data_IF_974063579718
#
_entry.id   IF_974063579718
#
_cell.length_a   1.000
_cell.length_b   1.000
_cell.length_c   1.000
_cell.angle_alpha   90.00
_cell.angle_beta   90.00
_cell.angle_gamma   90.00
#
_symmetry.space_group_name_H-M   'P 1'
#
loop_
_entity.id
_entity.type
_entity.pdbx_description
1 polymer ?
#
# COMPACT_ATOMS: atom_id res chain seq x y z
N UNK A 1 -14.00 30.63 -15.90
CA UNK A 1 -14.58 29.27 -16.43
C UNK A 1 -13.61 28.39 -16.71
N UNK A 2 -11.91 28.69 -17.44
CA UNK A 2 -11.18 27.66 -17.98
C UNK A 2 -10.43 27.03 -16.37
N UNK A 3 -10.68 27.80 -14.96
CA UNK A 3 -9.70 27.37 -13.92
C UNK A 3 -11.04 26.47 -13.28
N UNK A 4 -12.17 26.27 -12.81
CA UNK A 4 -13.20 25.46 -12.80
C UNK A 4 -12.99 24.15 -13.76
N UNK A 5 -12.89 24.04 -14.69
CA UNK A 5 -12.59 23.09 -15.70
C UNK A 5 -11.08 22.64 -15.53
N UNK A 6 -9.73 23.37 -14.79
CA UNK A 6 -8.53 22.76 -14.37
C UNK A 6 -8.75 21.99 -13.25
N UNK A 7 -9.61 22.55 -12.10
CA UNK A 7 -9.99 21.97 -10.62
C UNK A 7 -10.55 20.31 -11.09
N UNK A 8 -11.48 20.42 -11.81
CA UNK A 8 -12.19 18.89 -11.87
C UNK A 8 -11.24 18.11 -12.28
N UNK A 9 -10.40 18.11 -14.00
CA UNK A 9 -9.91 17.85 -14.32
C UNK A 9 -8.26 17.09 -13.37
N UNK A 10 -7.97 18.22 -12.46
CA UNK A 10 -7.25 17.41 -11.48
C UNK A 10 -7.75 16.58 -10.33
N UNK A 11 -8.98 16.93 -9.86
CA UNK A 11 -9.66 15.68 -8.84
C UNK A 11 -9.77 14.30 -9.49
N UNK A 12 -10.12 14.73 -10.71
CA UNK A 12 -10.22 13.06 -11.62
C UNK A 12 -8.98 12.21 -11.76
N UNK A 13 -7.89 13.04 -12.41
CA UNK A 13 -6.20 12.59 -12.28
C UNK A 13 -6.06 11.98 -10.92
N UNK A 14 -6.65 13.27 -9.67
CA UNK A 14 -5.97 12.29 -8.01
C UNK A 14 -7.25 11.15 -7.76
N UNK A 15 -8.01 11.20 -8.24
CA UNK A 15 -8.65 10.16 -7.61
C UNK A 15 -8.21 8.90 -8.66
N UNK A 16 -8.31 9.05 -9.84
CA UNK A 16 -7.31 7.62 -10.95
C UNK A 16 -6.36 7.01 -10.41
N UNK A 17 -5.27 8.39 -9.90
CA UNK A 17 -4.19 7.96 -9.63
C UNK A 17 -4.04 6.85 -8.15
N UNK A 18 -5.17 7.54 -6.82
CA UNK A 18 -5.40 6.93 -5.60
C UNK A 18 -5.91 5.49 -5.91
N UNK A 19 -6.90 5.44 -7.14
CA UNK A 19 -7.78 4.40 -7.27
C UNK A 19 -6.22 3.17 -8.39
N UNK A 20 -5.61 3.39 -8.84
CA UNK A 20 -4.23 2.90 -9.40
C UNK A 20 -3.57 1.80 -8.53
N UNK A 21 -3.27 3.08 -7.52
CA UNK A 21 -2.35 2.89 -6.79
C UNK A 21 -2.74 1.80 -5.50
N UNK A 22 -4.45 1.47 -4.85
CA UNK A 22 -4.67 0.93 -4.39
C UNK A 22 -4.88 -0.29 -5.13
N UNK A 23 -5.31 -0.61 -6.63
CA UNK A 23 -5.07 -2.02 -6.92
C UNK A 23 -3.73 -2.38 -6.93
N UNK A 24 -2.98 -1.66 -7.08
CA UNK A 24 -1.37 -2.44 -7.41
C UNK A 24 -1.24 -2.64 -5.84
N UNK A 25 -1.78 -2.11 -4.71
CA UNK A 25 -1.29 -2.79 -3.69
C UNK A 25 -1.78 -4.05 -3.04
N UNK A 26 -3.11 -3.88 -3.73
CA UNK A 26 -4.35 -5.24 -3.30
C UNK A 26 -3.60 -6.36 -3.67
N UNK A 27 -3.76 -6.26 -5.08
CA UNK A 27 -2.41 -7.12 -6.24
C UNK A 27 -1.49 -7.78 -5.30
N UNK A 28 -0.70 -6.83 -5.33
CA UNK A 28 0.90 -7.41 -4.30
C UNK A 28 0.25 -8.06 -2.97
N UNK A 29 -0.39 -7.49 -2.42
CA UNK A 29 -0.86 -8.47 -0.90
C UNK A 29 -1.41 -9.66 -1.34
N UNK A 30 -2.14 -9.58 -2.21
CA UNK A 30 -3.35 -10.86 -3.20
C UNK A 30 -2.17 -11.87 -3.33
N UNK A 31 -1.21 -11.50 -4.08
CA UNK A 31 -0.46 -12.70 -4.82
C UNK A 31 0.85 -12.91 -3.57
N UNK A 32 1.09 -12.22 -2.51
CA UNK A 32 1.65 -12.94 -1.15
C UNK A 32 1.00 -13.75 -0.45
N UNK A 33 -0.16 -13.12 -0.28
CA UNK A 33 -0.82 -14.16 0.48
C UNK A 33 -1.40 -15.50 -0.01
N UNK A 34 -1.34 -15.87 -1.33
CA UNK A 34 -1.65 -17.03 -2.41
C UNK A 34 -0.38 -17.56 -1.92
N UNK A 35 0.66 -17.37 -1.53
CA UNK A 35 2.08 -18.11 -1.93
C UNK A 35 2.39 -18.18 -0.36
N UNK A 36 1.39 -17.60 0.40
CA UNK A 36 1.83 -17.73 2.10
C UNK A 36 3.17 -16.93 2.43
N UNK A 37 3.85 -15.86 1.87
CA UNK A 37 4.73 -14.92 2.01
C UNK A 37 4.63 -13.80 2.82
N UNK A 38 3.36 -13.44 2.79
CA UNK A 38 2.84 -12.76 3.99
C UNK A 38 2.22 -12.63 5.27
N UNK A 39 2.64 -12.34 6.27
CA UNK A 39 2.11 -12.52 7.89
C UNK A 39 1.43 -10.80 7.96
N UNK A 40 0.42 -10.42 8.31
CA UNK A 40 -0.30 -9.76 9.44
C UNK A 40 -0.42 -10.10 10.32
N UNK A 41 0.19 -9.00 11.55
CA UNK A 41 0.11 -9.55 13.13
C UNK A 41 -0.14 -8.67 13.89
N UNK A 42 -1.31 -8.78 14.79
CA UNK A 42 -1.48 -7.59 15.64
C UNK A 42 -0.72 -7.97 16.92
N UNK A 43 -0.48 -7.28 17.67
CA UNK A 43 0.28 -7.25 18.99
C UNK A 43 0.30 -5.96 19.73
N UNK A 44 -0.29 -6.06 21.38
CA UNK A 44 0.25 -4.79 21.87
C UNK A 44 -0.19 -3.46 21.50
N UNK A 45 -1.36 -3.53 20.25
CA UNK A 45 -2.14 -2.23 19.63
C UNK A 45 -1.34 -1.94 18.46
N UNK A 46 -0.07 -2.69 18.04
CA UNK A 46 0.33 -2.72 16.85
C UNK A 46 -0.12 -3.47 15.76
N UNK A 47 0.19 -3.29 14.78
CA UNK A 47 0.34 -3.90 13.70
C UNK A 47 1.61 -3.91 12.65
N UNK A 48 2.07 -5.29 12.34
CA UNK A 48 3.16 -5.63 11.81
C UNK A 48 3.05 -6.82 10.66
N UNK A 49 3.79 -6.29 9.67
CA UNK A 49 3.22 -6.62 8.03
C UNK A 49 5.11 -7.33 8.03
N UNK A 50 4.86 -8.66 7.86
CA UNK A 50 6.02 -9.59 7.67
C UNK A 50 6.05 -10.21 6.20
N UNK A 51 7.00 -10.03 5.36
CA UNK A 51 7.06 -10.64 3.72
C UNK A 51 8.49 -11.73 3.87
N UNK A 52 8.02 -12.47 3.06
CA UNK A 52 9.07 -13.59 3.41
C UNK A 52 10.02 -13.67 4.25
N UNK A 53 9.36 -13.93 5.67
CA UNK A 53 9.78 -13.88 6.95
C UNK A 53 10.88 -12.74 7.80
N UNK A 54 10.42 -11.11 6.90
CA UNK A 54 11.34 -10.03 7.03
C UNK A 54 10.49 -8.87 7.37
N UNK A 55 10.31 -8.23 8.83
CA UNK A 55 9.79 -7.23 8.91
C UNK A 55 9.58 -5.65 8.28
N UNK A 56 8.75 -5.36 7.41
CA UNK A 56 8.67 -4.42 6.47
C UNK A 56 8.73 -3.09 6.99
N UNK A 57 7.17 -3.20 8.12
CA UNK A 57 6.76 -1.66 8.42
C UNK A 57 5.97 -2.52 10.13
N UNK A 58 5.79 -1.72 10.83
CA UNK A 58 4.99 -1.81 11.79
C UNK A 58 3.89 -0.31 11.95
N UNK A 59 3.14 -0.27 12.52
CA UNK A 59 2.14 0.66 12.94
C UNK A 59 0.84 0.73 13.68
N UNK A 60 -0.26 1.53 14.10
CA UNK A 60 -1.34 1.22 15.03
C UNK A 60 -2.67 1.00 13.85
N UNK A 61 -2.14 1.51 12.94
CA UNK A 61 -3.12 1.56 12.11
C UNK A 61 -2.47 -0.04 10.65
N UNK A 62 -3.77 -0.87 10.50
CA UNK A 62 -3.34 -1.67 9.31
C UNK A 62 -3.21 -0.93 8.11
N UNK A 63 -4.06 0.02 7.51
CA UNK A 63 -3.76 0.35 6.11
C UNK A 63 -2.48 1.16 6.29
N UNK A 64 -2.03 1.62 7.01
CA UNK A 64 -0.62 2.59 7.00
C UNK A 64 0.62 1.44 7.11
N UNK A 65 0.36 0.79 7.75
CA UNK A 65 1.55 -0.95 7.93
C UNK A 65 1.20 -1.29 6.59
N UNK A 66 -0.05 -1.70 5.96
CA UNK A 66 0.54 -2.29 4.92
C UNK A 66 1.22 -1.75 3.42
N UNK A 67 0.44 -0.07 3.14
CA UNK A 67 1.10 0.45 2.27
C UNK A 67 2.71 0.86 2.49
N UNK A 68 2.66 1.49 3.93
CA UNK A 68 4.56 1.11 4.30
C UNK A 68 5.19 -0.14 3.68
N UNK A 69 4.45 -1.11 4.12
CA UNK A 69 5.22 -2.73 3.78
C UNK A 69 5.20 -2.61 2.03
N UNK A 70 4.06 -2.30 1.31
CA UNK A 70 4.25 -2.34 -0.19
C UNK A 70 5.51 -1.14 -0.56
N UNK A 71 5.87 -0.01 -0.42
CA UNK A 71 6.53 0.72 -0.51
C UNK A 71 8.10 0.53 -0.43
N UNK A 72 8.09 0.03 0.91
CA UNK A 72 9.48 -0.65 1.07
C UNK A 72 9.77 -2.01 0.61
N UNK A 73 8.82 -2.93 0.37
CA UNK A 73 9.44 -3.68 -0.86
C UNK A 73 9.62 -3.44 -2.09
N UNK A 74 9.27 -2.46 -2.54
CA UNK A 74 9.51 -2.47 -4.06
C UNK A 74 10.69 -1.38 -4.19
N UNK A 75 11.03 -0.54 -3.11
CA UNK A 75 12.38 -0.19 -2.59
C UNK A 75 13.03 -1.06 -2.88
N UNK A 76 13.76 -1.97 -2.15
CA UNK A 76 14.09 -2.72 -1.97
C UNK A 76 14.16 -3.72 -3.03
N UNK A 77 13.25 -4.37 -4.04
CA UNK A 77 13.80 -4.81 -5.66
C UNK A 77 14.03 -3.99 -6.11
N UNK A 78 14.16 -2.94 -6.05
CA UNK A 78 14.86 -1.85 -7.16
C UNK A 78 16.29 -1.25 -7.23
N UNK A 79 16.79 -1.99 -6.48
CA UNK A 79 18.28 -2.15 -6.24
C UNK A 79 18.91 -3.35 -6.66
#
# INVERSE_FOLDING_TARGET
>A
MQELANIGTRRVRAGATANIQDAALWRWYADLMEDNRVACVRKEGMWSVWVDGRLLASDQSYDLTLRTAFVMQRALKAI
#
